data_IF_089554399131
#
_entry.id   IF_089554399131
#
_cell.length_a   1.000
_cell.length_b   1.000
_cell.length_c   1.000
_cell.angle_alpha   90.00
_cell.angle_beta   90.00
_cell.angle_gamma   90.00
#
_symmetry.space_group_name_H-M   'P 1'
#
loop_
_entity.id
_entity.type
_entity.pdbx_description
1 polymer ?
#
# COMPACT_ATOMS: atom_id res chain seq x y z
N UNK A 1 19.38 22.19 -72.23
CA UNK A 1 18.59 21.11 -70.98
C UNK A 1 19.22 20.21 -70.08
N UNK A 2 19.24 20.49 -68.69
CA UNK A 2 20.29 20.00 -68.16
C UNK A 2 19.15 19.85 -66.81
N UNK A 3 18.90 18.18 -66.39
CA UNK A 3 18.51 18.00 -65.22
C UNK A 3 17.62 18.36 -64.25
N UNK A 4 16.30 18.43 -64.23
CA UNK A 4 15.43 18.20 -63.39
C UNK A 4 15.03 17.03 -62.40
N UNK A 5 15.89 15.88 -62.95
CA UNK A 5 15.87 14.43 -62.46
C UNK A 5 16.84 14.76 -61.76
N UNK A 6 17.57 14.95 -61.23
CA UNK A 6 18.98 15.14 -60.40
C UNK A 6 18.63 15.88 -59.13
N UNK A 7 17.43 16.83 -59.22
CA UNK A 7 17.08 17.78 -57.87
C UNK A 7 15.84 16.89 -57.71
N UNK A 8 15.68 16.41 -58.51
CA UNK A 8 14.28 15.39 -57.75
C UNK A 8 14.93 14.64 -56.58
N UNK A 9 15.97 13.90 -57.03
CA UNK A 9 16.73 12.67 -56.13
C UNK A 9 17.27 13.36 -54.96
N UNK A 10 18.12 14.37 -54.71
CA UNK A 10 18.30 15.63 -53.90
C UNK A 10 17.33 15.79 -52.77
N UNK A 11 16.10 16.31 -53.34
CA UNK A 11 14.94 16.91 -52.69
C UNK A 11 14.31 15.51 -51.95
N UNK A 12 14.23 14.17 -52.51
CA UNK A 12 13.46 13.45 -51.86
C UNK A 12 14.27 12.59 -50.67
N UNK A 13 15.71 12.38 -50.84
CA UNK A 13 16.80 12.35 -50.18
C UNK A 13 17.14 12.94 -48.73
N UNK A 14 16.49 14.49 -48.90
CA UNK A 14 16.65 15.37 -47.45
C UNK A 14 15.31 15.15 -46.83
N UNK A 15 13.93 14.64 -47.63
CA UNK A 15 12.42 14.15 -46.73
C UNK A 15 12.74 12.95 -46.21
N UNK A 16 13.23 11.84 -46.81
CA UNK A 16 13.82 10.52 -46.37
C UNK A 16 14.56 11.17 -44.72
N UNK A 17 15.76 11.67 -44.50
CA UNK A 17 16.40 12.22 -43.92
C UNK A 17 15.48 12.54 -42.79
N UNK A 18 14.70 13.27 -42.69
CA UNK A 18 13.53 14.38 -41.93
C UNK A 18 12.91 12.96 -41.68
N UNK A 19 12.56 12.26 -42.12
CA UNK A 19 11.04 11.46 -41.60
C UNK A 19 11.84 10.03 -40.79
N UNK A 20 13.39 10.08 -41.43
CA UNK A 20 14.33 9.01 -40.06
C UNK A 20 14.00 9.62 -38.98
N UNK A 21 14.70 11.37 -38.94
CA UNK A 21 15.24 11.39 -37.61
C UNK A 21 13.49 12.26 -36.58
N UNK A 22 12.93 12.33 -37.47
CA UNK A 22 11.54 12.32 -36.92
C UNK A 22 10.71 11.03 -36.23
N UNK A 23 11.04 9.99 -36.89
CA UNK A 23 10.81 8.83 -36.43
C UNK A 23 12.37 8.41 -35.27
N UNK A 24 13.04 8.62 -35.55
CA UNK A 24 14.05 7.98 -34.15
C UNK A 24 13.72 8.94 -32.92
N UNK A 25 13.76 10.48 -33.51
CA UNK A 25 13.08 11.30 -31.98
C UNK A 25 11.65 10.79 -31.33
N UNK A 26 11.14 10.27 -32.13
CA UNK A 26 9.69 9.65 -31.61
C UNK A 26 9.79 8.07 -30.90
N UNK A 27 10.92 7.82 -31.21
CA UNK A 27 11.16 6.42 -30.46
C UNK A 27 12.16 6.45 -29.62
N UNK A 28 13.02 7.87 -29.60
CA UNK A 28 14.22 7.99 -28.12
C UNK A 28 13.50 8.62 -27.55
N UNK A 29 11.88 9.59 -28.08
CA UNK A 29 11.21 10.33 -27.08
C UNK A 29 10.11 9.33 -26.64
N UNK A 30 9.68 8.03 -27.16
CA UNK A 30 9.50 7.41 -25.67
C UNK A 30 9.84 6.66 -24.70
N UNK A 31 9.71 7.59 -23.66
CA UNK A 31 10.58 7.91 -22.15
C UNK A 31 9.54 6.37 -22.04
N UNK A 32 10.73 5.22 -21.43
CA UNK A 32 10.20 3.70 -21.37
C UNK A 32 8.55 3.85 -20.82
N UNK A 33 7.75 2.91 -21.47
CA UNK A 33 6.54 2.37 -21.45
C UNK A 33 6.64 2.00 -20.25
N UNK A 34 6.24 2.39 -19.01
CA UNK A 34 5.26 1.90 -17.74
C UNK A 34 4.20 0.81 -18.17
N UNK A 35 4.57 -0.30 -18.30
CA UNK A 35 3.43 -1.34 -19.22
C UNK A 35 2.76 -1.18 -18.02
N UNK A 36 1.39 -1.31 -17.47
CA UNK A 36 0.26 -1.63 -16.18
C UNK A 36 0.99 -2.75 -16.01
N UNK A 37 1.45 -3.84 -16.60
CA UNK A 37 1.91 -5.01 -16.60
C UNK A 37 3.33 -4.57 -15.12
N UNK A 38 3.94 -3.71 -15.26
CA UNK A 38 4.84 -3.61 -13.92
C UNK A 38 4.86 -3.11 -12.68
N UNK A 39 3.43 -2.35 -12.59
CA UNK A 39 2.99 -1.41 -11.59
C UNK A 39 2.31 -2.66 -11.19
N UNK A 40 1.67 -3.61 -11.26
CA UNK A 40 1.12 -5.45 -11.00
C UNK A 40 2.32 -5.72 -10.23
N UNK A 41 3.62 -5.99 -10.41
CA UNK A 41 4.13 -6.55 -9.64
C UNK A 41 4.57 -6.14 -8.16
N UNK A 42 4.41 -4.77 -8.33
CA UNK A 42 4.89 -4.20 -7.11
C UNK A 42 3.66 -3.95 -6.00
N UNK A 43 2.23 -4.05 -6.57
CA UNK A 43 1.20 -3.94 -6.05
C UNK A 43 1.07 -5.26 -5.24
N UNK A 44 1.58 -6.50 -6.09
CA UNK A 44 1.45 -7.84 -5.62
C UNK A 44 2.41 -7.83 -4.36
N UNK A 45 3.64 -7.15 -4.80
CA UNK A 45 4.84 -7.55 -3.70
C UNK A 45 4.41 -6.80 -2.17
N UNK A 46 3.35 -5.92 -2.18
CA UNK A 46 3.11 -5.06 -1.09
C UNK A 46 2.16 -5.40 -0.43
N UNK A 47 1.11 -6.33 -1.44
CA UNK A 47 0.02 -7.15 -0.60
C UNK A 47 0.96 -8.23 -0.06
N UNK A 48 1.64 -9.25 -0.47
CA UNK A 48 2.19 -9.71 -0.09
C UNK A 48 2.98 -10.12 1.46
N UNK A 49 3.92 -8.63 1.24
CA UNK A 49 4.31 -8.00 2.38
C UNK A 49 3.79 -7.36 3.71
N UNK A 50 2.43 -7.08 3.07
CA UNK A 50 1.37 -6.84 4.21
C UNK A 50 0.98 -7.67 4.64
N UNK A 51 0.57 -8.87 4.02
CA UNK A 51 0.29 -10.06 4.68
C UNK A 51 0.58 -10.54 5.71
N UNK A 52 1.94 -11.24 4.67
CA UNK A 52 2.87 -11.62 5.88
C UNK A 52 3.18 -10.90 7.32
N UNK A 53 3.52 -9.20 7.42
CA UNK A 53 3.61 -8.84 8.17
C UNK A 53 2.30 -8.80 9.65
N UNK A 54 0.93 -8.93 8.80
CA UNK A 54 -0.21 -9.28 9.35
C UNK A 54 -0.18 -10.03 10.29
N UNK A 55 0.16 -11.22 9.20
CA UNK A 55 0.33 -12.68 9.88
C UNK A 55 1.04 -12.92 10.97
N UNK A 56 2.26 -12.71 11.29
CA UNK A 56 3.53 -12.44 11.89
C UNK A 56 3.25 -11.91 13.31
N UNK A 57 2.16 -10.56 13.60
CA UNK A 57 1.75 -9.66 13.85
C UNK A 57 0.25 -10.80 15.08
N UNK A 58 -0.30 -11.80 14.13
CA UNK A 58 -1.37 -12.52 14.53
C UNK A 58 -0.62 -13.84 14.85
N UNK A 59 0.28 -14.05 14.46
CA UNK A 59 0.98 -15.89 15.49
C UNK A 59 1.60 -15.58 16.66
N UNK A 60 0.90 -16.22 17.86
CA UNK A 60 1.55 -15.80 19.42
C UNK A 60 2.86 -16.57 19.35
N UNK A 61 3.76 -15.97 20.02
CA UNK A 61 5.09 -16.32 20.40
C UNK A 61 5.25 -17.72 21.21
N UNK A 62 4.21 -17.89 22.13
CA UNK A 62 4.21 -19.45 22.82
C UNK A 62 3.11 -19.79 22.48
N UNK A 63 2.19 -21.11 22.95
CA UNK A 63 1.19 -21.91 22.93
C UNK A 63 -0.05 -21.62 24.12
N UNK A 64 -1.02 -20.70 23.63
CA UNK A 64 -1.81 -20.20 24.81
C UNK A 64 -1.48 -19.19 24.44
N UNK A 65 -0.55 -18.02 24.17
CA UNK A 65 -0.21 -17.00 24.58
C UNK A 65 -1.17 -16.15 23.45
N UNK A 66 -1.69 -14.85 24.20
CA UNK A 66 -2.48 -14.27 23.29
C UNK A 66 -1.26 -13.29 21.99
N UNK A 67 -1.80 -13.26 20.72
CA UNK A 67 -1.46 -12.24 19.72
C UNK A 67 -1.10 -11.38 19.61
N UNK A 68 0.08 -10.88 19.27
CA UNK A 68 0.39 -9.33 19.36
C UNK A 68 -0.87 -8.58 18.87
N UNK A 69 -1.03 -8.48 17.57
CA UNK A 69 -1.94 -7.98 17.17
C UNK A 69 -3.36 -8.02 18.06
N UNK A 70 -3.71 -9.30 18.44
CA UNK A 70 -5.52 -9.19 19.36
C UNK A 70 -5.24 -8.26 20.59
N UNK A 71 -3.75 -8.32 21.26
CA UNK A 71 -3.38 -7.59 22.61
C UNK A 71 -3.87 -6.32 22.16
N UNK A 72 -2.82 -5.63 20.88
CA UNK A 72 -3.02 -4.39 20.49
C UNK A 72 -4.54 -3.53 20.21
N UNK A 73 -5.62 -4.56 19.91
CA UNK A 73 -6.64 -4.32 19.53
C UNK A 73 -7.59 -4.18 20.64
N UNK A 74 -7.55 -5.55 21.95
CA UNK A 74 -7.97 -5.32 22.92
C UNK A 74 -7.05 -4.24 24.07
N UNK A 75 -6.32 -3.37 23.76
CA UNK A 75 -5.57 -2.71 25.11
C UNK A 75 -5.72 -1.04 23.94
N UNK A 76 -6.29 -1.34 22.62
CA UNK A 76 -6.42 0.33 21.95
C UNK A 76 -4.79 0.53 21.96
N UNK A 77 -4.00 -0.09 21.57
CA UNK A 77 -2.61 0.20 21.66
C UNK A 77 -2.19 0.53 20.15
N UNK A 78 -2.27 2.19 20.16
CA UNK A 78 -2.09 2.33 18.92
C UNK A 78 -0.52 2.82 18.82
N UNK A 79 0.14 2.87 19.99
CA UNK A 79 1.41 3.26 19.78
C UNK A 79 2.22 2.35 19.64
N UNK A 80 2.10 0.80 20.10
CA UNK A 80 2.77 -0.14 20.26
C UNK A 80 2.38 -1.07 18.48
N UNK A 81 1.22 -0.74 18.38
CA UNK A 81 0.83 -0.90 16.74
C UNK A 81 1.88 -0.78 15.84
N UNK A 82 1.69 0.92 16.26
CA UNK A 82 2.25 1.48 14.61
C UNK A 82 4.26 1.19 15.22
N UNK A 83 4.58 1.06 16.33
CA UNK A 83 5.77 0.98 16.44
C UNK A 83 6.46 -0.76 15.97
N UNK A 84 5.54 -1.50 15.99
CA UNK A 84 5.61 -2.96 15.54
C UNK A 84 5.74 -3.06 14.30
N UNK A 85 4.19 -2.91 13.66
CA UNK A 85 3.64 -3.25 11.71
C UNK A 85 4.71 -2.09 11.18
N UNK A 86 5.16 -0.78 11.44
CA UNK A 86 5.92 -0.17 10.97
C UNK A 86 7.50 -0.15 10.66
N UNK A 87 7.73 -0.91 12.07
CA UNK A 87 9.02 -1.91 12.27
C UNK A 87 9.31 -2.56 11.39
N UNK A 88 8.91 -3.72 11.16
CA UNK A 88 8.64 -4.91 10.31
C UNK A 88 7.85 -4.87 9.65
N UNK A 89 7.71 -3.76 8.72
CA UNK A 89 7.12 -3.24 7.27
C UNK A 89 8.50 -2.73 6.35
N UNK A 90 9.50 -2.23 7.38
CA UNK A 90 10.27 -0.99 6.62
C UNK A 90 11.61 -2.36 7.14
N UNK A 91 11.65 -3.26 7.62
CA UNK A 91 12.93 -4.15 8.22
C UNK A 91 13.34 -4.77 6.72
N UNK A 92 14.18 -4.69 6.26
CA UNK A 92 15.39 -5.49 5.13
C UNK A 92 16.42 -5.54 5.36
N UNK A 93 16.98 -6.78 4.87
CA UNK A 93 18.20 -7.63 5.30
C UNK A 93 19.63 -6.71 4.53
N UNK A 94 19.37 -5.86 4.43
CA UNK A 94 20.17 -4.79 4.34
C UNK A 94 20.23 -3.08 4.67
N UNK A 95 18.84 -3.12 5.15
CA UNK A 95 18.33 -1.59 4.92
C UNK A 95 17.90 -1.11 5.43
N UNK A 96 16.43 0.16 5.70
CA UNK A 96 15.23 0.24 5.63
C UNK A 96 14.08 0.49 4.31
N UNK A 97 13.55 -0.03 4.44
CA UNK A 97 12.33 0.91 3.54
C UNK A 97 11.54 2.20 4.06
N UNK A 98 10.77 2.52 2.89
CA UNK A 98 10.02 4.07 3.50
C UNK A 98 8.77 4.28 3.12
N UNK A 99 8.32 2.30 3.33
CA UNK A 99 6.46 2.49 3.07
C UNK A 99 5.60 2.67 4.43
N UNK A 100 4.41 3.64 4.28
CA UNK A 100 3.74 3.80 5.23
C UNK A 100 3.06 3.59 5.17
N UNK A 101 1.77 3.31 6.18
CA UNK A 101 0.17 2.89 6.43
C UNK A 101 -0.65 3.62 7.18
N UNK A 102 -1.38 3.23 6.61
CA UNK A 102 -2.89 3.95 7.74
C UNK A 102 -3.41 2.57 7.75
N UNK A 103 -3.84 2.19 9.22
CA UNK A 103 -4.99 1.22 9.61
C UNK A 103 -6.28 1.43 9.92
N UNK A 104 -7.23 0.94 9.97
CA UNK A 104 -8.58 1.51 10.12
C UNK A 104 -9.38 0.01 10.95
N UNK A 105 -9.96 0.23 12.20
CA UNK A 105 -10.82 -0.94 12.60
C UNK A 105 -12.08 -0.64 12.46
N UNK A 106 -13.10 -1.80 11.56
CA UNK A 106 -13.93 -1.90 11.77
C UNK A 106 -14.81 -2.62 12.96
N UNK A 107 -16.03 -2.26 13.54
CA UNK A 107 -16.53 -3.00 15.10
C UNK A 107 -17.54 -3.25 14.84
N UNK A 108 -18.80 -4.07 15.30
CA UNK A 108 -19.90 -3.73 15.38
C UNK A 108 -19.92 -2.63 17.19
N UNK A 109 -21.28 -1.86 16.56
CA UNK A 109 -21.36 -0.52 17.34
C UNK A 109 -22.82 -1.25 18.18
N UNK A 110 -22.57 -0.28 19.91
CA UNK A 110 -24.03 -1.01 20.67
C UNK A 110 -25.46 -0.65 19.62
N UNK A 111 -25.13 -0.17 19.19
CA UNK A 111 -26.78 0.64 18.10
C UNK A 111 -27.18 -0.72 17.14
N UNK A 112 -26.03 -1.60 17.01
CA UNK A 112 -25.90 -3.14 15.77
C UNK A 112 -25.29 -2.82 14.47
N UNK A 113 -24.87 -1.55 13.94
CA UNK A 113 -24.49 -1.22 12.77
C UNK A 113 -23.02 -1.49 13.12
N UNK A 114 -22.25 -1.27 11.66
CA UNK A 114 -20.49 -1.35 11.93
C UNK A 114 -20.01 -0.06 11.71
N UNK A 115 -19.18 -0.04 12.44
CA UNK A 115 -18.68 1.02 12.59
C UNK A 115 -16.91 1.30 12.18
N UNK A 116 -16.60 2.33 11.83
CA UNK A 116 -15.18 1.94 11.43
C UNK A 116 -14.22 3.42 11.81
N UNK A 117 -13.05 2.84 12.42
CA UNK A 117 -12.16 4.46 13.26
C UNK A 117 -11.27 3.93 12.86
N UNK A 118 -9.91 5.38 13.23
CA UNK A 118 -8.48 4.99 12.56
C UNK A 118 -7.95 4.36 13.61
N UNK A 119 -7.11 3.31 13.71
CA UNK A 119 -6.37 2.69 14.63
C UNK A 119 -5.16 3.15 14.84
N UNK A 120 -4.37 3.55 13.37
CA UNK A 120 -3.01 4.21 13.71
C UNK A 120 -2.49 4.41 12.52
N UNK A 121 -1.86 5.69 12.42
CA UNK A 121 -1.08 5.55 10.76
C UNK A 121 0.46 6.16 10.92
N UNK A 122 1.38 6.23 10.03
CA UNK A 122 2.76 6.75 10.10
C UNK A 122 2.66 8.16 9.59
N UNK A 123 2.33 8.60 8.63
CA UNK A 123 2.23 10.10 8.38
C UNK A 123 0.97 9.68 7.55
N UNK A 124 0.15 10.92 7.08
CA UNK A 124 -0.75 11.54 6.77
C UNK A 124 -0.80 10.78 5.03
N UNK A 125 -1.55 10.58 3.94
CA UNK A 125 -2.03 10.24 2.97
C UNK A 125 -1.85 11.89 2.36
N UNK A 126 -1.47 11.85 1.34
CA UNK A 126 -1.67 13.24 0.62
C UNK A 126 -2.31 12.97 -0.64
N UNK A 127 -3.00 11.60 -0.68
CA UNK A 127 -4.15 11.52 -1.76
C UNK A 127 -3.69 10.84 -3.11
N UNK A 128 -2.22 11.31 -3.39
CA UNK A 128 -1.30 10.73 -4.91
C UNK A 128 -0.89 9.29 -4.65
N UNK A 129 -0.74 8.70 -3.36
CA UNK A 129 0.30 7.40 -3.30
C UNK A 129 -0.74 5.75 -3.59
N UNK A 130 -0.19 5.27 -4.81
CA UNK A 130 -1.15 4.22 -4.87
C UNK A 130 -0.53 3.23 -3.41
N UNK A 131 -1.95 3.20 -2.95
CA UNK A 131 -2.33 2.17 -1.79
C UNK A 131 -2.71 1.20 -2.11
N UNK A 132 -1.63 -0.14 -1.55
CA UNK A 132 -2.29 -1.53 -1.51
C UNK A 132 -3.43 -1.98 0.15
N UNK A 133 -4.32 -2.43 0.01
CA UNK A 133 -5.36 -2.76 1.17
C UNK A 133 -4.97 -4.06 1.41
N UNK A 134 -4.65 -4.33 2.89
CA UNK A 134 -4.82 -5.41 3.32
C UNK A 134 -5.71 -5.73 4.41
N UNK A 135 -6.08 -6.84 4.52
CA UNK A 135 -7.30 -6.76 5.98
C UNK A 135 -7.04 -8.63 6.62
N UNK A 136 -7.41 -8.20 7.78
CA UNK A 136 -7.61 -9.03 8.68
C UNK A 136 -8.77 -9.38 9.91
N UNK A 137 -9.35 -10.84 10.19
CA UNK A 137 -10.01 -10.76 11.18
C UNK A 137 -9.53 -10.90 12.14
N UNK A 138 -10.29 -10.65 13.81
CA UNK A 138 -9.43 -10.48 15.00
C UNK A 138 -10.62 -10.59 15.74
N UNK A 139 -10.71 -11.83 16.83
CA UNK A 139 -11.40 -12.09 17.86
C UNK A 139 -11.11 -11.37 18.87
N UNK A 140 -11.95 -10.44 19.52
CA UNK A 140 -11.35 -9.80 20.94
C UNK A 140 -13.09 -10.22 21.94
N UNK A 141 -12.71 -10.28 23.30
CA UNK A 141 -13.60 -10.51 24.37
C UNK A 141 -14.77 -9.40 24.60
N UNK A 142 -14.15 -8.14 24.48
CA UNK A 142 -14.89 -7.24 25.11
C UNK A 142 -14.73 -6.02 24.56
N UNK A 143 -15.58 -5.16 24.82
CA UNK A 143 -14.58 -3.45 24.52
C UNK A 143 -13.57 -3.12 25.28
N UNK A 144 -12.63 -2.59 24.40
CA UNK A 144 -11.24 -2.12 24.24
C UNK A 144 -11.20 -1.37 25.68
N UNK A 145 -10.11 -1.79 26.79
CA UNK A 145 -10.06 -0.69 27.37
C UNK A 145 -8.66 -0.34 28.27
N UNK A 146 -8.00 0.24 26.87
CA UNK A 146 -6.40 0.91 27.42
C UNK A 146 -6.67 2.35 26.49
N UNK A 147 -5.63 2.50 26.53
CA UNK A 147 -5.22 3.96 26.54
C UNK A 147 -5.08 4.80 25.46
N UNK A 148 -5.53 4.57 24.11
CA UNK A 148 -5.53 4.97 22.82
C UNK A 148 -6.90 5.74 23.17
N UNK A 149 -7.80 6.07 24.05
CA UNK A 149 -9.33 6.41 23.67
C UNK A 149 -10.23 5.65 22.94
N UNK A 150 -10.70 4.22 23.12
CA UNK A 150 -11.46 3.25 22.10
C UNK A 150 -12.85 3.83 21.58
N UNK A 151 -13.44 3.68 20.63
CA UNK A 151 -14.40 4.46 20.57
C UNK A 151 -15.72 3.87 21.62
N UNK A 152 -16.57 5.32 21.49
CA UNK A 152 -17.87 5.38 22.72
C UNK A 152 -18.53 4.21 22.54
N UNK A 153 -19.09 4.02 21.35
CA UNK A 153 -20.37 3.15 20.73
C UNK A 153 -19.56 1.61 20.44
N UNK A 154 -18.38 1.30 21.20
CA UNK A 154 -18.33 -0.26 21.17
C UNK A 154 -18.90 -0.93 21.58
N UNK A 155 -19.62 -2.04 21.33
CA UNK A 155 -20.03 -2.91 21.62
C UNK A 155 -19.31 -3.35 23.04
N UNK A 156 -19.88 -3.59 23.85
CA UNK A 156 -19.31 -4.28 25.21
C UNK A 156 -19.66 -5.76 25.22
N UNK A 157 -18.86 -6.81 24.25
CA UNK A 157 -19.25 -8.35 23.87
C UNK A 157 -17.95 -8.72 23.28
N UNK A 158 -17.71 -10.30 23.57
CA UNK A 158 -16.89 -11.07 22.37
C UNK A 158 -18.00 -10.45 21.43
N UNK A 159 -17.12 -9.79 20.20
CA UNK A 159 -17.04 -10.17 18.62
C UNK A 159 -15.82 -9.99 17.79
N UNK A 160 -16.02 -10.33 16.49
CA UNK A 160 -15.50 -10.14 15.22
C UNK A 160 -14.97 -8.67 14.92
N UNK A 161 -13.81 -8.18 15.30
CA UNK A 161 -13.49 -7.22 14.52
C UNK A 161 -12.39 -7.18 12.97
N UNK A 162 -12.77 -6.12 12.50
CA UNK A 162 -11.81 -6.08 11.18
C UNK A 162 -10.61 -5.10 10.74
N UNK A 163 -9.62 -5.30 10.50
CA UNK A 163 -8.61 -4.64 10.58
C UNK A 163 -8.24 -4.56 9.28
N UNK A 164 -8.68 -3.23 9.21
CA UNK A 164 -8.00 -2.60 7.55
C UNK A 164 -6.90 -1.99 7.53
N UNK A 165 -5.64 -2.43 6.90
CA UNK A 165 -4.26 -1.70 6.62
C UNK A 165 -4.17 -1.30 5.01
N UNK A 166 -3.78 0.19 4.85
CA UNK A 166 -3.43 0.61 3.65
C UNK A 166 -2.03 0.98 3.90
N UNK A 167 -1.25 0.34 3.02
CA UNK A 167 0.00 0.30 2.75
C UNK A 167 0.62 1.04 1.40
N UNK A 168 1.41 1.98 1.55
CA UNK A 168 2.10 2.76 0.29
C UNK A 168 3.45 3.27 0.55
N UNK A 169 4.00 3.16 -0.82
CA UNK A 169 5.47 3.81 -0.74
C UNK A 169 5.29 5.63 -0.70
N UNK A 170 6.15 6.37 -0.37
CA UNK A 170 6.64 7.68 0.02
C UNK A 170 7.45 7.90 -1.00
#
# INVERSE_FOLDING_TARGET
MVDDDAQLYTMEGIAAAFVILATVYLVAGTTSIYTPGDSHITDMQLEVLGNDVLLVMDTPTEEAEESNLTRYLRTWNTTDFRGGFGGLLNTTYTGSDTLQFAAFVSYNTTAGTIGTTAFGSDSGRNGYEQAVRVTRLATIPAKPAGAGAPPGDFRNAQQVVMLEVLIWRS
#
